data_IF_748344811617
#
_entry.id   IF_748344811617
#
_cell.length_a   1.000
_cell.length_b   1.000
_cell.length_c   1.000
_cell.angle_alpha   90.00
_cell.angle_beta   90.00
_cell.angle_gamma   90.00
#
_symmetry.space_group_name_H-M   'P 1'
#
loop_
_entity.id
_entity.type
_entity.pdbx_description
1 polymer ?
#
# COMPACT_ATOMS: atom_id res chain seq x y z
N UNK A 1 -11.51 36.71 -0.23
CA UNK A 1 -12.62 36.05 -0.13
C UNK A 1 -12.51 34.23 -0.91
N UNK A 2 -12.29 34.26 -1.91
CA UNK A 2 -12.10 32.98 -2.97
C UNK A 2 -11.35 32.28 -2.22
N UNK A 3 -9.84 32.70 -1.71
CA UNK A 3 -8.88 31.78 -1.22
C UNK A 3 -9.31 30.75 -0.19
N UNK A 4 -10.45 30.87 0.34
CA UNK A 4 -10.68 29.90 1.44
C UNK A 4 -10.83 28.93 1.45
N UNK A 5 -10.79 28.24 0.23
CA UNK A 5 -11.07 27.10 -0.37
C UNK A 5 -9.62 26.25 0.05
N UNK A 6 -8.70 27.24 -0.88
CA UNK A 6 -7.60 26.27 -0.92
C UNK A 6 -6.93 25.47 0.20
N UNK A 7 -6.84 26.67 1.65
CA UNK A 7 -6.37 25.99 2.37
C UNK A 7 -7.61 24.47 3.09
N UNK A 8 -8.16 24.00 2.69
CA UNK A 8 -9.15 23.67 3.04
C UNK A 8 -8.92 21.88 2.47
N UNK A 9 -8.38 22.11 1.30
CA UNK A 9 -7.85 21.21 0.77
C UNK A 9 -6.56 20.98 0.72
N UNK A 10 -5.50 21.17 1.51
CA UNK A 10 -4.30 20.89 1.74
C UNK A 10 -4.51 20.31 2.88
N UNK A 11 -5.45 20.33 3.39
CA UNK A 11 -5.65 19.62 4.99
C UNK A 11 -5.64 17.95 4.73
N UNK A 12 -5.82 17.48 3.44
CA UNK A 12 -6.24 16.34 2.95
C UNK A 12 -4.79 15.71 2.23
N UNK A 13 -4.64 14.73 3.33
CA UNK A 13 -2.93 14.26 2.72
C UNK A 13 -3.38 13.35 1.50
N UNK A 14 -2.37 13.42 0.40
CA UNK A 14 -2.69 13.15 -0.86
C UNK A 14 -1.24 12.98 -1.18
N UNK A 15 -1.43 11.37 -2.11
CA UNK A 15 -0.31 11.53 -2.83
C UNK A 15 -0.34 9.75 -4.04
N UNK A 16 0.25 10.11 -4.61
CA UNK A 16 0.71 9.56 -5.69
C UNK A 16 1.56 8.51 -5.34
N UNK A 17 1.15 6.86 -5.43
CA UNK A 17 1.54 5.67 -4.99
C UNK A 17 2.05 4.85 -6.35
N UNK A 18 2.95 4.37 -5.92
CA UNK A 18 3.69 3.64 -7.24
C UNK A 18 4.17 2.29 -6.81
N UNK A 19 3.51 1.29 -7.01
CA UNK A 19 3.96 -0.31 -6.61
C UNK A 19 4.49 -0.97 -7.49
N UNK A 20 5.66 -1.44 -7.13
CA UNK A 20 6.53 -2.64 -8.73
C UNK A 20 6.05 -4.01 -8.09
N UNK A 21 5.12 -4.65 -8.56
CA UNK A 21 4.49 -5.88 -8.05
C UNK A 21 5.16 -6.95 -9.15
N UNK A 22 5.49 -8.25 -8.19
CA UNK A 22 6.30 -9.58 -8.66
C UNK A 22 6.26 -10.74 -7.96
N UNK A 23 5.66 -11.99 -8.62
CA UNK A 23 5.66 -13.19 -7.68
C UNK A 23 6.37 -13.82 -7.85
N UNK A 24 6.77 -14.83 -7.00
CA UNK A 24 7.85 -15.58 -6.24
C UNK A 24 8.81 -15.59 -7.58
N UNK A 25 8.44 -15.95 -8.77
CA UNK A 25 9.09 -16.16 -9.51
C UNK A 25 9.59 -15.25 -10.61
N UNK A 26 9.24 -13.54 -9.55
CA UNK A 26 8.84 -12.35 -10.89
C UNK A 26 10.65 -12.01 -11.50
N UNK A 27 9.95 -12.54 -13.13
CA UNK A 27 11.25 -11.72 -13.67
C UNK A 27 10.73 -10.72 -14.42
N UNK A 28 9.36 -10.71 -14.18
CA UNK A 28 9.00 -9.16 -14.86
C UNK A 28 8.06 -8.62 -13.72
N UNK A 29 8.38 -7.32 -13.24
CA UNK A 29 7.44 -6.63 -12.40
C UNK A 29 6.46 -5.80 -13.54
N UNK A 30 5.12 -5.54 -12.30
CA UNK A 30 3.83 -4.94 -13.24
C UNK A 30 4.15 -3.95 -12.23
N UNK A 31 3.96 -2.76 -12.96
CA UNK A 31 3.87 -1.36 -12.29
C UNK A 31 2.66 -1.06 -12.16
N UNK A 32 1.77 -0.24 -10.24
CA UNK A 32 0.76 -0.15 -10.40
C UNK A 32 0.41 1.23 -9.77
N UNK A 33 0.09 2.14 -10.16
CA UNK A 33 -0.15 3.34 -9.72
C UNK A 33 -1.26 4.31 -9.52
N UNK A 34 -1.73 4.87 -8.44
CA UNK A 34 -3.21 5.22 -7.52
C UNK A 34 -2.70 7.10 -6.79
N UNK A 35 -3.83 7.73 -7.35
CA UNK A 35 -3.23 8.53 -6.04
C UNK A 35 -4.27 8.45 -5.32
N UNK A 36 -3.69 8.23 -4.14
CA UNK A 36 -4.47 8.56 -2.69
C UNK A 36 -4.53 8.88 -1.95
N UNK A 37 -5.87 9.18 -1.62
CA UNK A 37 -6.35 9.93 -1.00
C UNK A 37 -6.21 10.07 0.90
N UNK A 38 -6.92 8.93 1.14
CA UNK A 38 -6.18 8.37 2.19
C UNK A 38 -5.71 7.14 2.82
N UNK A 39 -6.26 5.85 2.21
CA UNK A 39 -5.71 4.74 2.26
C UNK A 39 -6.27 4.05 1.23
N UNK A 40 -5.38 2.75 0.89
CA UNK A 40 -5.56 1.44 -0.15
C UNK A 40 -5.65 0.77 0.61
N UNK A 41 -6.60 -0.26 0.21
CA UNK A 41 -6.49 -1.79 0.78
C UNK A 41 -5.79 -2.53 -0.36
N UNK A 42 -5.23 -3.63 -0.19
CA UNK A 42 -4.47 -4.74 -0.53
C UNK A 42 -5.04 -5.78 0.04
N UNK A 43 -5.72 -7.01 -0.89
CA UNK A 43 -6.08 -8.27 -0.84
C UNK A 43 -6.17 -8.59 -2.14
N UNK A 44 -7.19 -10.17 -1.88
CA UNK A 44 -7.27 -11.21 -2.71
C UNK A 44 -8.89 -10.81 -3.36
N UNK A 45 -9.18 -9.93 -2.36
CA UNK A 45 -11.18 -9.55 -2.69
C UNK A 45 -10.90 -8.31 -3.82
N UNK A 46 -11.62 -8.45 -4.94
CA UNK A 46 -11.73 -7.36 -5.91
C UNK A 46 -12.37 -6.37 -5.47
N UNK A 47 -13.70 -6.88 -4.68
CA UNK A 47 -14.38 -6.10 -4.13
C UNK A 47 -14.40 -5.31 -2.76
N UNK A 48 -13.43 -5.66 -2.49
CA UNK A 48 -13.16 -4.92 -1.05
C UNK A 48 -11.59 -4.41 -0.73
N UNK A 49 -11.33 -4.16 -2.18
CA UNK A 49 -10.01 -3.68 -2.08
C UNK A 49 -8.96 -3.04 -3.37
N UNK A 50 -8.63 -2.33 -3.01
CA UNK A 50 -8.17 -1.34 -4.06
C UNK A 50 -6.93 -1.92 -4.88
N UNK A 51 -5.98 -2.53 -4.14
CA UNK A 51 -5.22 -3.18 -4.92
C UNK A 51 -5.28 -4.96 -4.78
N UNK A 52 -5.80 -5.36 -5.87
CA UNK A 52 -5.95 -6.87 -5.69
C UNK A 52 -4.85 -7.95 -6.35
N UNK A 53 -4.55 -8.52 -5.43
CA UNK A 53 -3.09 -9.88 -5.63
C UNK A 53 -4.02 -11.22 -5.92
N UNK A 54 -3.50 -11.49 -6.88
CA UNK A 54 -4.82 -12.64 -7.65
C UNK A 54 -3.59 -13.70 -7.03
N UNK A 55 -3.28 -14.19 -5.70
CA UNK A 55 -2.20 -15.07 -4.90
C UNK A 55 -3.17 -15.37 -4.00
N UNK A 56 -2.73 -17.41 -4.24
CA UNK A 56 -3.18 -17.55 -3.32
C UNK A 56 -3.44 -18.23 -1.76
N UNK A 57 -2.25 -16.85 -1.22
CA UNK A 57 -1.80 -17.03 -0.33
C UNK A 57 -2.28 -15.32 0.59
N UNK A 58 -2.74 -14.42 -0.46
CA UNK A 58 -3.36 -13.07 -0.17
C UNK A 58 -4.96 -13.24 0.76
N UNK A 59 -4.91 -12.84 1.66
CA UNK A 59 -6.30 -12.74 2.38
C UNK A 59 -7.14 -11.86 1.63
N UNK A 60 -8.62 -11.79 1.84
CA UNK A 60 -9.49 -10.90 0.92
C UNK A 60 -9.32 -9.55 1.56
N UNK A 61 -8.89 -9.49 2.64
CA UNK A 61 -8.40 -7.84 2.97
C UNK A 61 -6.87 -8.05 3.67
N UNK A 62 -5.92 -8.33 3.35
CA UNK A 62 -4.21 -8.37 3.98
C UNK A 62 -3.98 -7.36 4.48
N UNK A 63 -3.72 -6.22 3.99
CA UNK A 63 -3.03 -4.61 4.60
C UNK A 63 -3.78 -3.49 3.90
N UNK A 64 -3.88 -2.32 4.77
CA UNK A 64 -3.92 -1.15 4.14
C UNK A 64 -2.88 -0.53 4.72
N UNK A 65 -2.28 0.82 3.47
CA UNK A 65 -1.69 1.67 3.42
C UNK A 65 -2.40 3.03 3.61
N UNK A 66 -2.03 3.46 4.52
CA UNK A 66 -2.75 4.97 5.14
C UNK A 66 -1.66 5.85 5.16
N UNK A 67 -2.39 6.97 3.73
CA UNK A 67 -1.43 8.32 3.42
C UNK A 67 -1.85 9.25 4.66
N UNK A 68 -0.86 9.98 5.12
CA UNK A 68 -0.78 10.64 5.77
C UNK A 68 0.12 12.02 6.24
N UNK A 69 -0.26 13.50 6.37
CA UNK A 69 -0.23 14.25 5.74
C UNK A 69 2.03 14.13 6.06
N UNK A 70 2.85 13.47 7.06
CA UNK A 70 4.27 13.52 7.04
C UNK A 70 4.63 11.59 6.35
N UNK A 71 3.83 10.89 5.95
CA UNK A 71 4.44 9.71 5.10
C UNK A 71 3.47 8.62 5.09
N UNK A 72 3.77 7.46 4.62
CA UNK A 72 2.78 6.50 4.80
C UNK A 72 3.22 5.38 5.65
N UNK A 73 2.07 4.51 5.88
CA UNK A 73 1.89 3.65 6.86
C UNK A 73 1.24 2.67 6.56
N UNK A 74 2.00 1.38 6.57
CA UNK A 74 1.64 -0.20 6.07
C UNK A 74 1.17 -0.46 7.71
N UNK A 75 -0.12 -1.32 7.72
CA UNK A 75 -0.71 -1.73 8.96
C UNK A 75 -1.64 -3.04 8.16
N UNK A 76 -1.03 -4.05 8.67
CA UNK A 76 -1.74 -5.56 8.26
C UNK A 76 -3.25 -5.70 8.80
N UNK A 77 -3.77 -6.73 8.48
CA UNK A 77 -5.37 -6.41 8.94
C UNK A 77 -5.49 -7.55 9.07
N UNK A 78 -6.36 -7.93 10.58
CA UNK A 78 -6.67 -9.47 10.87
C UNK A 78 -5.24 -10.53 10.70
N UNK A 79 -4.23 -9.86 11.94
CA UNK A 79 -3.43 -10.23 11.87
C UNK A 79 -2.44 -11.13 10.83
N UNK A 80 -2.81 -10.57 9.41
CA UNK A 80 -2.04 -11.56 8.14
C UNK A 80 -0.28 -11.11 8.26
N UNK A 81 -0.04 -12.07 7.64
CA UNK A 81 1.27 -11.76 7.58
C UNK A 81 2.17 -10.60 6.79
N UNK A 82 2.91 -9.93 7.44
CA UNK A 82 3.17 -9.36 6.01
C UNK A 82 4.36 -8.87 6.38
N UNK A 83 5.57 -9.19 5.38
CA UNK A 83 7.10 -8.44 5.70
C UNK A 83 7.29 -7.13 4.91
N UNK A 84 8.57 -6.29 5.71
CA UNK A 84 9.00 -5.75 4.96
C UNK A 84 10.50 -5.37 5.21
N UNK A 85 11.24 -5.15 4.13
CA UNK A 85 12.34 -5.57 3.69
C UNK A 85 13.18 -6.78 4.62
N UNK A 86 11.97 -7.94 4.35
CA UNK A 86 12.44 -9.06 4.55
C UNK A 86 12.26 -9.41 6.02
N UNK A 87 11.67 -8.46 6.82
CA UNK A 87 11.45 -8.81 8.43
C UNK A 87 9.68 -8.73 8.48
N UNK A 88 9.35 -9.73 9.24
CA UNK A 88 8.01 -9.44 9.74
C UNK A 88 7.96 -8.25 10.47
N UNK A 89 6.31 -7.55 10.17
CA UNK A 89 5.68 -6.49 10.60
C UNK A 89 5.16 -7.12 12.19
N UNK A 90 4.77 -6.59 12.96
CA UNK A 90 3.86 -7.06 14.36
C UNK A 90 2.58 -6.09 13.73
N UNK A 91 2.59 -4.86 13.38
CA UNK A 91 1.74 -3.47 13.64
C UNK A 91 1.58 -2.55 12.49
N UNK A 92 2.00 -1.56 12.76
CA UNK A 92 2.29 -0.57 12.00
C UNK A 92 3.70 -0.31 11.66
N UNK A 93 3.85 -0.12 10.28
CA UNK A 93 5.05 0.29 10.21
C UNK A 93 5.28 1.40 8.88
N UNK A 94 6.04 2.66 9.35
CA UNK A 94 6.02 3.40 8.78
C UNK A 94 7.02 3.42 7.62
N UNK A 95 6.75 3.32 6.30
CA UNK A 95 7.30 2.63 5.04
C UNK A 95 8.13 4.32 4.73
N UNK A 96 9.19 4.04 3.80
CA UNK A 96 10.04 4.50 3.43
C UNK A 96 10.15 4.17 1.82
N UNK A 97 10.46 5.18 0.56
CA UNK A 97 10.59 4.77 -0.74
C UNK A 97 11.91 4.21 -0.85
N UNK A 98 11.49 3.34 -1.78
CA UNK A 98 12.36 2.07 -1.88
C UNK A 98 11.81 1.15 -1.16
N UNK A 99 10.69 1.02 -0.04
CA UNK A 99 10.43 -0.42 0.74
C UNK A 99 9.92 -1.60 -0.39
N UNK A 100 10.16 -2.53 0.18
CA UNK A 100 9.56 -4.15 -0.12
C UNK A 100 8.95 -4.60 0.80
N UNK A 101 7.68 -4.78 0.07
CA UNK A 101 6.70 -5.10 1.43
C UNK A 101 6.24 -6.56 0.31
N UNK A 102 5.88 -7.40 1.68
CA UNK A 102 6.14 -9.09 0.58
C UNK A 102 4.69 -9.45 1.44
N UNK A 103 3.33 -9.53 0.64
CA UNK A 103 2.10 -10.24 0.90
C UNK A 103 1.55 -11.33 -0.02
N UNK A 104 1.72 -12.50 0.89
CA UNK A 104 1.18 -13.63 0.13
C UNK A 104 2.35 -13.93 -0.31
N UNK A 105 2.48 -14.32 -1.57
CA UNK A 105 3.63 -14.60 -2.61
C UNK A 105 3.78 -12.84 -3.60
N UNK A 106 3.74 -12.30 -3.03
CA UNK A 106 3.59 -11.14 -4.02
C UNK A 106 4.64 -10.06 -3.66
N UNK A 107 5.66 -9.89 -4.12
CA UNK A 107 6.05 -8.52 -3.63
C UNK A 107 6.22 -7.39 -4.47
N UNK A 108 5.53 -6.28 -3.08
CA UNK A 108 5.43 -4.96 -3.76
C UNK A 108 6.96 -4.12 -3.40
N UNK A 109 6.99 -3.44 -4.56
CA UNK A 109 8.29 -2.09 -4.31
C UNK A 109 8.22 -0.90 -4.43
N UNK A 110 8.15 -0.52 -3.32
CA UNK A 110 7.19 1.34 -3.15
C UNK A 110 7.87 2.43 -3.52
N UNK A 111 7.22 2.87 -4.17
CA UNK A 111 7.96 4.26 -4.92
C UNK A 111 7.33 5.25 -4.47
N UNK A 112 7.24 6.37 -3.54
CA UNK A 112 6.56 7.43 -3.31
C UNK A 112 7.05 8.80 -4.09
#
# INVERSE_FOLDING_TARGET
LLTDAAPMQQSLPRRWITLYLSTRRGIAETRWSAYVESSLIIGSDAAQCDLCLADGRTRPQHAVLEVESNGVTLRPLDEAAVMVNGDPIGGEYRLQNGDTIKIGRTTLRLVL
#
